data_IF_005486799738
#
_entry.id   IF_005486799738
#
_cell.length_a   1.000
_cell.length_b   1.000
_cell.length_c   1.000
_cell.angle_alpha   90.00
_cell.angle_beta   90.00
_cell.angle_gamma   90.00
#
_symmetry.space_group_name_H-M   'P 1'
#
loop_
_entity.id
_entity.type
_entity.pdbx_description
1 polymer ?
#
# COMPACT_ATOMS: atom_id res chain seq x y z
N UNK A 1 -7.24 20.21 33.00
CA UNK A 1 -6.53 20.07 32.04
C UNK A 1 -6.07 18.57 31.89
N UNK A 2 -6.54 17.79 30.83
CA UNK A 2 -5.90 16.75 30.27
C UNK A 2 -5.66 16.63 28.90
N UNK A 3 -4.29 17.03 29.00
CA UNK A 3 -3.25 16.55 27.79
C UNK A 3 -2.88 15.41 27.83
N UNK A 4 -3.77 15.13 26.99
CA UNK A 4 -3.44 13.53 26.51
C UNK A 4 -3.94 13.06 24.57
N UNK A 5 -2.69 13.83 24.08
CA UNK A 5 -2.42 13.62 23.23
C UNK A 5 -3.33 12.42 22.06
N UNK A 6 -4.64 12.13 21.92
CA UNK A 6 -5.53 11.01 21.56
C UNK A 6 -4.58 10.63 20.45
N UNK A 7 -3.78 9.30 20.60
CA UNK A 7 -4.17 8.02 20.27
C UNK A 7 -3.18 8.41 18.62
N UNK A 8 -1.69 8.18 18.61
CA UNK A 8 -1.21 7.27 17.41
C UNK A 8 -2.36 6.95 17.24
N UNK A 9 -2.73 6.57 15.79
CA UNK A 9 -3.17 5.41 14.54
C UNK A 9 -2.57 4.58 14.76
N UNK A 10 -2.89 3.80 15.71
CA UNK A 10 -2.38 2.77 15.98
C UNK A 10 -3.81 1.70 15.34
N UNK A 11 -3.55 1.86 13.55
CA UNK A 11 -4.35 0.97 12.64
C UNK A 11 -3.61 -0.39 12.74
N UNK A 12 -4.30 -0.96 14.25
CA UNK A 12 -3.60 -2.19 14.46
C UNK A 12 -4.41 -2.96 13.26
N UNK A 13 -3.11 -3.48 12.62
CA UNK A 13 -3.81 -4.21 11.29
C UNK A 13 -4.84 -5.54 11.68
N UNK A 14 -5.68 -5.41 11.15
CA UNK A 14 -6.64 -7.17 11.13
C UNK A 14 -5.54 -7.76 11.08
N UNK A 15 -4.84 -8.54 11.83
CA UNK A 15 -3.61 -9.64 11.92
C UNK A 15 -4.47 -10.48 12.93
N UNK A 16 -5.79 -11.55 12.31
CA UNK A 16 -6.19 -12.35 13.33
C UNK A 16 -7.14 -13.55 12.70
N UNK A 17 -6.75 -13.86 11.24
CA UNK A 17 -7.24 -14.83 10.50
C UNK A 17 -5.92 -15.10 9.91
N UNK A 18 -5.51 -16.44 10.19
CA UNK A 18 -4.12 -16.84 8.93
C UNK A 18 -5.48 -17.72 8.07
N UNK A 19 -5.92 -16.45 7.18
CA UNK A 19 -6.40 -17.26 5.59
C UNK A 19 -5.02 -16.69 4.66
N UNK A 20 -4.73 -18.18 4.36
CA UNK A 20 -3.60 -18.15 3.92
C UNK A 20 -4.08 -17.52 2.22
N UNK A 21 -4.80 -16.73 2.11
CA UNK A 21 -4.58 -15.63 0.75
C UNK A 21 -3.52 -15.53 0.16
N UNK A 22 -2.93 -15.92 -1.20
CA UNK A 22 -1.64 -16.18 -1.58
C UNK A 22 -1.62 -14.49 -1.63
N UNK A 23 -1.04 -13.66 -0.42
CA UNK A 23 -0.97 -12.23 -0.21
C UNK A 23 -0.69 -11.56 -1.77
N UNK A 24 -1.81 -11.18 -1.89
CA UNK A 24 -1.94 -10.08 -3.66
C UNK A 24 0.10 -9.29 -3.69
N UNK A 25 0.03 -8.87 -2.98
CA UNK A 25 1.71 -8.25 -2.90
C UNK A 25 3.05 -9.21 -3.06
N UNK A 26 2.57 -10.53 -2.42
CA UNK A 26 3.89 -11.48 -3.00
C UNK A 26 3.83 -11.21 -4.37
N UNK A 27 3.34 -11.27 -5.39
CA UNK A 27 3.23 -11.53 -6.49
C UNK A 27 4.10 -10.01 -7.02
N UNK A 28 3.97 -9.31 -7.04
CA UNK A 28 4.86 -7.68 -6.64
C UNK A 28 4.13 -7.06 -7.64
N UNK A 29 2.75 -7.13 -7.57
CA UNK A 29 1.98 -6.25 -8.86
C UNK A 29 2.52 -4.30 -8.81
N UNK A 30 2.72 -4.47 -7.82
CA UNK A 30 3.13 -2.71 -7.65
C UNK A 30 4.64 -2.34 -8.47
N UNK A 31 4.74 -1.04 -8.56
CA UNK A 31 6.25 -1.01 -8.70
C UNK A 31 7.55 -1.06 -8.18
N UNK A 32 8.12 -1.42 -8.66
CA UNK A 32 9.39 -1.60 -7.43
C UNK A 32 9.94 -0.60 -6.65
N UNK A 33 9.51 -0.51 -5.76
CA UNK A 33 10.07 0.78 -4.62
C UNK A 33 8.70 1.43 -4.38
N UNK A 34 7.23 1.07 -4.74
CA UNK A 34 5.89 1.70 -4.45
C UNK A 34 5.41 0.77 -3.24
N UNK A 35 4.62 1.49 -2.37
CA UNK A 35 4.43 0.55 -0.78
C UNK A 35 3.50 -0.60 -1.60
N UNK A 36 3.13 -1.73 -1.43
CA UNK A 36 2.22 -2.54 -1.58
C UNK A 36 1.31 -2.96 -0.33
N UNK A 37 -0.35 -2.62 -0.36
CA UNK A 37 -0.99 -2.62 0.95
C UNK A 37 -2.20 -4.09 0.09
N UNK A 38 -2.24 -4.86 0.79
CA UNK A 38 -2.84 -6.45 1.35
C UNK A 38 -4.60 -5.60 1.52
N UNK A 39 -5.27 -6.00 0.84
CA UNK A 39 -6.65 -4.79 1.00
C UNK A 39 -7.89 -5.70 0.69
N UNK A 40 -8.64 -6.70 1.75
CA UNK A 40 -9.30 -7.24 1.63
C UNK A 40 -11.09 -6.88 1.18
N UNK A 41 -10.55 -5.53 0.83
CA UNK A 41 -11.79 -4.42 0.60
C UNK A 41 -11.74 -4.29 -1.08
N UNK A 42 -11.01 -4.20 -1.31
CA UNK A 42 -10.49 -4.08 -3.00
C UNK A 42 -10.60 -5.29 -3.80
N UNK A 43 -11.70 -4.91 -5.00
CA UNK A 43 -11.72 -5.83 -5.47
C UNK A 43 -10.22 -7.34 -5.96
N UNK A 44 -9.52 -5.93 -6.56
CA UNK A 44 -8.40 -7.04 -6.68
C UNK A 44 -7.46 -7.48 -5.39
N UNK A 45 -7.97 -7.39 -4.61
CA UNK A 45 -7.25 -7.74 -2.99
C UNK A 45 -5.80 -7.28 -2.76
N UNK A 46 -5.30 -6.11 -3.32
CA UNK A 46 -4.26 -5.39 -2.74
C UNK A 46 -4.18 -3.87 -3.43
N UNK A 47 -3.83 -2.62 -2.63
CA UNK A 47 -3.65 -1.87 -2.88
C UNK A 47 -2.20 -1.20 -3.02
N UNK A 48 -1.80 0.04 -4.11
CA UNK A 48 -0.61 0.11 -4.54
C UNK A 48 -0.55 1.76 -3.61
N UNK A 49 0.84 1.84 -3.60
CA UNK A 49 0.77 3.45 -2.87
C UNK A 49 1.14 4.19 -3.98
N UNK A 50 1.59 5.42 -3.71
CA UNK A 50 1.99 6.49 -4.85
C UNK A 50 3.28 6.60 -5.55
N UNK A 51 3.50 6.51 -6.42
CA UNK A 51 4.52 6.01 -7.68
C UNK A 51 5.73 7.23 -6.55
N UNK A 52 6.96 6.51 -7.09
CA UNK A 52 8.36 7.34 -6.06
C UNK A 52 8.91 8.68 -7.12
N UNK A 53 9.53 9.47 -6.47
CA UNK A 53 9.48 10.46 -7.25
C UNK A 53 10.46 10.65 -8.48
N UNK A 54 9.82 11.68 -9.30
CA UNK A 54 10.25 11.55 -10.63
C UNK A 54 9.33 10.71 -11.42
N UNK A 55 8.62 9.78 -11.09
CA UNK A 55 7.79 9.08 -11.74
C UNK A 55 6.20 9.21 -11.29
N UNK A 56 5.24 8.73 -12.52
CA UNK A 56 3.76 9.12 -12.21
C UNK A 56 3.05 7.67 -12.90
N UNK A 57 2.02 8.15 -12.42
CA UNK A 57 1.01 6.39 -12.83
C UNK A 57 0.41 6.10 -11.59
N UNK A 58 -0.49 4.92 -11.74
CA UNK A 58 -1.25 4.15 -10.68
C UNK A 58 -0.53 3.61 -10.08
N UNK A 59 0.68 3.40 -9.68
CA UNK A 59 1.36 2.66 -8.21
C UNK A 59 1.65 1.08 -8.64
N UNK A 60 0.71 0.47 -9.63
CA UNK A 60 0.78 -0.30 -10.74
C UNK A 60 2.21 -0.62 -11.32
N UNK A 61 1.53 0.80 -12.35
CA UNK A 61 2.53 0.80 -13.60
C UNK A 61 3.17 2.79 -13.34
N UNK A 62 3.95 2.54 -12.69
CA UNK A 62 4.86 4.13 -13.00
C UNK A 62 5.68 4.46 -14.06
N UNK A 63 5.90 5.15 -14.75
CA UNK A 63 6.54 5.59 -15.80
C UNK A 63 6.95 7.00 -15.47
N UNK A 64 8.44 6.96 -15.91
CA UNK A 64 9.34 8.39 -15.58
C UNK A 64 8.95 9.53 -16.24
N UNK A 65 9.01 10.29 -15.97
CA UNK A 65 8.17 11.54 -16.53
C UNK A 65 9.09 12.88 -16.87
N UNK A 66 10.63 12.56 -16.20
CA UNK A 66 11.42 13.16 -16.75
C UNK A 66 12.15 13.20 -18.36
N UNK A 67 11.70 14.02 -18.99
CA UNK A 67 12.09 14.77 -20.34
C UNK A 67 13.18 13.79 -20.96
N UNK A 68 13.02 13.10 -22.13
CA UNK A 68 14.09 12.64 -22.68
C UNK A 68 15.52 14.06 -22.98
#
# INVERSE_FOLDING_TARGET
>A
NRNTDSSGVAVATPASVPQVSPSSCSKAPCYPGVQCFDSVHVAAGFACGPCPTGLHGNGQTCTFFGER
#
